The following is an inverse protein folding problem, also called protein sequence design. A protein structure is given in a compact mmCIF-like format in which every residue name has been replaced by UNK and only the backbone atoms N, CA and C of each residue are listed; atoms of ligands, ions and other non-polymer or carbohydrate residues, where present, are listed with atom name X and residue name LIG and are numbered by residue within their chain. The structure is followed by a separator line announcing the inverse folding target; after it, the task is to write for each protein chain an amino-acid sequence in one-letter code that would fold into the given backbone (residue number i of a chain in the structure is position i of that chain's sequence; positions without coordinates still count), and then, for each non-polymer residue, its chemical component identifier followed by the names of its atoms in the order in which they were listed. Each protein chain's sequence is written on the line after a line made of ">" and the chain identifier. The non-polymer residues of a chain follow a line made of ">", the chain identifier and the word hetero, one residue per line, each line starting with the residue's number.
data_IF_376953237453
#
_entry.id   IF_376953237453
#
_cell.length_a   1.000
_cell.length_b   1.000
_cell.length_c   1.000
_cell.angle_alpha   90.00
_cell.angle_beta   90.00
_cell.angle_gamma   90.00
#
_symmetry.space_group_name_H-M   'P 1'
#
loop_
_entity.id
_entity.type
_entity.pdbx_description
1 polymer ?
#
# COMPACT_ATOMS: atom_id res chain seq x y z
N UNK A 1 -2.29 18.23 11.40
CA UNK A 1 -3.26 18.45 11.28
C UNK A 1 -4.20 17.32 11.37
N UNK A 2 -6.02 17.34 11.84
CA UNK A 2 -6.28 16.34 11.49
C UNK A 2 -7.41 16.32 10.62
N UNK A 3 -8.10 15.77 9.66
CA UNK A 3 -8.49 16.22 8.37
C UNK A 3 -10.14 14.78 8.98
N UNK A 4 -11.25 15.22 8.70
CA UNK A 4 -12.11 14.19 8.47
C UNK A 4 -12.79 14.04 7.52
N UNK A 5 -12.75 12.88 6.46
CA UNK A 5 -12.71 12.25 5.60
C UNK A 5 -14.24 11.46 5.83
N UNK A 6 -15.60 12.11 5.09
CA UNK A 6 -16.71 11.56 5.46
C UNK A 6 -16.96 10.41 4.15
N UNK A 7 -16.93 9.17 4.15
CA UNK A 7 -17.35 8.24 3.13
C UNK A 7 -18.58 7.46 3.10
N UNK A 8 -19.32 7.18 1.98
CA UNK A 8 -20.78 6.00 2.00
C UNK A 8 -19.98 4.94 2.13
N UNK A 9 -20.28 4.18 2.92
CA UNK A 9 -19.84 2.28 2.84
C UNK A 9 -21.28 1.26 2.57
N UNK A 10 -21.31 0.62 2.04
CA UNK A 10 -22.56 -0.70 2.23
C UNK A 10 -22.50 -1.06 3.50
N UNK A 11 -23.89 -1.10 3.90
CA UNK A 11 -23.84 -1.82 5.45
C UNK A 11 -23.05 -2.99 5.95
N UNK A 12 -22.68 -3.94 5.06
CA UNK A 12 -22.19 -5.11 4.92
C UNK A 12 -20.35 -4.67 5.28
N UNK A 13 -20.54 -4.07 4.65
CA UNK A 13 -18.68 -3.83 4.24
C UNK A 13 -18.51 -2.57 5.63
N UNK A 14 -19.25 -1.78 6.09
CA UNK A 14 -19.20 -1.40 7.36
C UNK A 14 -18.94 -2.12 8.42
N UNK A 15 -19.59 -3.27 8.40
CA UNK A 15 -19.83 -4.53 9.26
C UNK A 15 -18.41 -5.15 9.65
N UNK A 16 -17.89 -5.45 8.44
CA UNK A 16 -16.68 -6.43 7.65
C UNK A 16 -15.28 -5.26 8.48
N UNK A 17 -15.79 -4.23 8.49
CA UNK A 17 -14.44 -3.07 8.99
C UNK A 17 -14.50 -3.49 10.10
N UNK A 18 -15.49 -3.06 11.00
CA UNK A 18 -15.77 -2.81 12.49
C UNK A 18 -15.21 -4.53 13.23
N UNK A 19 -15.77 -5.79 12.17
CA UNK A 19 -14.99 -6.82 13.11
C UNK A 19 -13.80 -6.71 12.94
N UNK A 20 -12.52 -6.78 11.52
CA UNK A 20 -11.51 -6.21 11.10
C UNK A 20 -10.91 -5.39 12.37
N UNK A 21 -11.42 -4.71 12.32
CA UNK A 21 -10.73 -3.71 13.53
C UNK A 21 -10.97 -4.20 14.80
N UNK A 22 -12.02 -4.80 15.44
CA UNK A 22 -11.90 -5.72 16.73
C UNK A 22 -10.64 -6.64 16.84
N UNK A 23 -10.83 -7.48 15.83
CA UNK A 23 -9.82 -8.45 15.38
C UNK A 23 -8.09 -7.76 16.05
N UNK A 24 -7.92 -6.88 15.37
CA UNK A 24 -6.44 -6.47 15.55
C UNK A 24 -6.51 -5.26 16.97
N UNK A 25 -7.78 -5.48 17.42
CA UNK A 25 -7.79 -4.43 18.85
C UNK A 25 -7.30 -3.03 18.79
N UNK A 26 -8.06 -2.12 17.30
CA UNK A 26 -7.89 -1.07 16.78
C UNK A 26 -8.99 -0.60 16.78
N UNK A 27 -8.93 1.04 16.83
CA UNK A 27 -10.51 1.66 16.21
C UNK A 27 -10.71 1.24 14.78
N UNK A 28 -12.34 1.27 14.58
CA UNK A 28 -12.42 1.85 12.88
C UNK A 28 -11.97 2.60 12.06
N UNK A 29 -11.65 3.98 12.76
CA UNK A 29 -11.01 4.61 11.92
C UNK A 29 -9.38 4.61 11.86
N UNK A 30 -8.85 3.77 12.91
CA UNK A 30 -7.56 3.85 12.71
C UNK A 30 -7.16 2.63 11.62
N UNK A 31 -7.92 1.63 11.69
CA UNK A 31 -8.26 0.18 10.37
C UNK A 31 -8.24 0.84 9.21
N UNK A 32 -9.23 1.54 8.78
CA UNK A 32 -9.50 2.40 8.01
C UNK A 32 -8.57 3.67 7.06
N UNK A 33 -7.80 4.24 8.32
CA UNK A 33 -6.96 4.54 8.05
C UNK A 33 -5.21 4.21 7.19
N UNK A 34 -4.94 3.00 7.86
CA UNK A 34 -3.94 2.28 7.46
C UNK A 34 -4.76 1.31 6.44
N UNK A 35 -5.19 1.23 6.02
CA UNK A 35 -5.53 0.46 4.97
C UNK A 35 -5.58 1.35 3.62
N UNK A 36 -5.76 2.35 3.51
CA UNK A 36 -5.76 3.49 3.09
C UNK A 36 -4.92 4.33 2.72
N UNK A 37 -3.89 4.02 3.71
CA UNK A 37 -2.37 4.37 3.31
C UNK A 37 -1.82 2.78 2.49
N UNK A 38 -2.22 2.15 3.30
CA UNK A 38 -1.18 0.73 2.40
C UNK A 38 -1.94 0.79 1.25
N UNK A 39 -2.87 0.80 0.60
CA UNK A 39 -3.74 1.44 -0.50
C UNK A 39 -2.83 2.10 -1.64
N UNK A 40 -2.51 3.67 -1.04
CA UNK A 40 -1.92 4.69 -1.57
C UNK A 40 -0.54 3.85 -2.20
N UNK A 41 0.42 2.92 -1.22
CA UNK A 41 1.58 2.82 -0.95
C UNK A 41 1.85 2.05 -1.52
N UNK A 42 0.74 0.55 -2.36
CA UNK A 42 0.47 -0.46 -3.13
C UNK A 42 0.69 0.28 -4.46
N UNK A 43 -0.39 1.22 -4.65
CA UNK A 43 -0.66 2.15 -5.96
C UNK A 43 1.16 2.85 -6.47
N UNK A 44 1.62 3.13 -5.63
CA UNK A 44 2.56 3.96 -5.81
C UNK A 44 3.79 3.48 -6.05
N UNK A 45 4.20 1.64 -5.36
CA UNK A 45 4.53 1.24 -5.56
C UNK A 45 4.35 0.42 -7.07
N UNK A 46 3.41 0.10 -7.35
CA UNK A 46 3.14 -0.13 -8.66
C UNK A 46 3.42 0.61 -10.03
N UNK A 47 3.39 2.29 -9.35
CA UNK A 47 3.45 3.17 -10.16
C UNK A 47 5.22 3.32 -10.60
N UNK A 48 5.96 2.96 -9.39
CA UNK A 48 7.48 2.74 -9.17
C UNK A 48 8.05 1.66 -10.05
N UNK A 49 7.61 0.34 -10.07
CA UNK A 49 7.41 -0.83 -10.69
C UNK A 49 7.46 -0.46 -12.46
N UNK A 50 6.11 0.18 -12.67
CA UNK A 50 5.87 0.33 -14.28
C UNK A 50 7.20 0.99 -14.68
N UNK A 51 7.21 2.07 -14.38
CA UNK A 51 8.71 3.30 -14.66
C UNK A 51 10.06 2.90 -14.22
N UNK A 52 10.35 2.07 -13.53
CA UNK A 52 11.70 2.11 -12.98
C UNK A 52 12.08 0.39 -13.83
N UNK A 53 11.46 -0.56 -14.05
CA UNK A 53 11.46 -1.97 -14.38
C UNK A 53 11.86 -1.63 -15.67
N UNK A 54 11.60 -0.70 -17.07
CA UNK A 54 12.21 -0.90 -18.12
C UNK A 54 13.44 -0.47 -18.18
N UNK A 55 13.81 0.96 -17.11
CA UNK A 55 15.08 1.14 -17.23
C UNK A 55 16.18 0.43 -16.45
N UNK A 56 15.76 -0.38 -15.96
CA UNK A 56 16.80 -0.76 -14.71
C UNK A 56 17.23 -2.28 -15.96
N UNK A 57 16.07 -2.73 -16.82
CA UNK A 57 16.30 -3.72 -17.87
C UNK A 57 17.05 -3.21 -19.12
N UNK A 58 16.60 -1.97 -19.39
CA UNK A 58 18.19 -1.10 -20.56
C UNK A 58 19.35 -1.15 -19.39
N UNK A 59 19.38 -1.02 -19.10
CA UNK A 59 20.51 -0.90 -17.54
C UNK A 59 21.50 -2.10 -17.51
N UNK A 60 20.61 -3.38 -17.99
CA UNK A 60 21.42 -4.98 -17.86
C UNK A 60 21.19 -5.67 -16.50
N UNK A 61 20.02 -4.88 -15.31
CA UNK A 61 19.74 -5.18 -14.58
C UNK A 61 18.23 -6.13 -14.14
N UNK A 62 17.99 -7.13 -14.07
CA UNK A 62 17.09 -8.00 -13.93
C UNK A 62 17.14 -8.42 -12.64
N UNK A 63 17.58 -8.79 -12.08
CA UNK A 63 17.69 -9.85 -10.46
C UNK A 63 18.33 -9.08 -9.15
N UNK A 64 17.88 -9.26 -7.96
CA UNK A 64 18.73 -8.68 -6.49
C UNK A 64 19.96 -8.96 -6.79
N UNK A 65 20.71 -10.06 -6.92
CA UNK A 65 21.98 -10.21 -8.09
C UNK A 65 22.88 -9.47 -8.41
N UNK A 66 22.45 -8.81 -10.04
CA UNK A 66 22.85 -7.96 -10.77
C UNK A 66 22.98 -6.64 -9.46
N UNK A 67 22.01 -6.00 -8.95
CA UNK A 67 21.57 -5.15 -8.01
C UNK A 67 22.87 -5.62 -7.33
N UNK A 68 23.06 -6.48 -6.29
CA UNK A 68 24.35 -6.45 -5.16
C UNK A 68 25.93 -6.10 -5.97
N UNK A 69 25.47 -6.83 -7.04
CA UNK A 69 26.98 -6.79 -7.93
C UNK A 69 27.14 -5.44 -7.85
N UNK A 70 26.23 -4.01 -8.55
CA UNK A 70 26.68 -3.12 -9.05
C UNK A 70 26.79 -1.82 -7.74
N UNK A 71 26.06 -2.50 -6.11
CA UNK A 71 26.47 -1.62 -5.07
C UNK A 71 27.00 -1.79 -4.49
N UNK A 72 27.83 -3.19 -4.47
CA UNK A 72 28.60 -3.70 -3.37
C UNK A 72 29.86 -4.18 -3.54
#
# INVERSE_FOLDING_TARGET
>A
MRETLTVSLPSKLRREVALAAKHQHVSASEYIRDAVKQKLWLDAFDEARRTLVPKARAAGIYTDEDVFNVVS
#
